data_IF_064258998861
#
_entry.id   IF_064258998861
#
_cell.length_a   1.000
_cell.length_b   1.000
_cell.length_c   1.000
_cell.angle_alpha   90.00
_cell.angle_beta   90.00
_cell.angle_gamma   90.00
#
_symmetry.space_group_name_H-M   'P 1'
#
loop_
_entity.id
_entity.type
_entity.pdbx_description
1 polymer ?
#
# COMPACT_ATOMS: atom_id res chain seq x y z
N UNK A 1 -4.86 -57.48 17.40
CA UNK A 1 -3.54 -56.75 18.28
C UNK A 1 -2.59 -56.12 17.61
N UNK A 2 -2.33 -56.60 15.74
CA UNK A 2 -1.49 -56.59 15.12
C UNK A 2 -1.84 -55.33 14.89
N UNK A 3 -3.31 -55.02 14.61
CA UNK A 3 -3.43 -53.85 13.99
C UNK A 3 -2.93 -52.75 14.67
N UNK A 4 -3.39 -52.45 15.98
CA UNK A 4 -3.23 -51.40 17.30
C UNK A 4 -1.84 -51.30 16.82
N UNK A 5 -1.27 -52.12 16.84
CA UNK A 5 0.28 -52.35 17.14
C UNK A 5 1.43 -51.34 16.40
N UNK A 6 0.06 -51.30 14.55
CA UNK A 6 0.63 -50.69 13.47
C UNK A 6 0.32 -49.59 13.44
N UNK A 7 -1.24 -49.41 14.17
CA UNK A 7 -1.43 -47.87 14.18
C UNK A 7 -0.73 -47.24 15.53
N UNK A 8 -0.25 -47.49 16.17
CA UNK A 8 0.47 -47.24 17.25
C UNK A 8 1.87 -46.72 16.45
N UNK A 9 2.29 -47.72 15.92
CA UNK A 9 4.03 -47.46 15.61
C UNK A 9 3.41 -46.06 14.10
N UNK A 10 2.76 -46.10 13.51
CA UNK A 10 2.10 -44.86 12.63
C UNK A 10 2.01 -44.23 13.41
N UNK A 11 1.10 -44.04 14.20
CA UNK A 11 1.43 -42.80 15.08
C UNK A 11 2.58 -42.16 15.60
N UNK A 12 3.25 -43.01 16.23
CA UNK A 12 4.77 -42.47 16.96
C UNK A 12 5.52 -41.97 15.67
N UNK A 13 5.53 -42.79 14.52
CA UNK A 13 6.22 -41.91 13.63
C UNK A 13 6.06 -40.62 12.63
N UNK A 14 4.73 -40.32 13.22
CA UNK A 14 3.80 -39.17 12.63
C UNK A 14 4.64 -38.22 13.51
N UNK A 15 4.43 -38.65 15.21
CA UNK A 15 4.31 -37.95 15.83
C UNK A 15 6.30 -37.31 16.26
N UNK A 16 7.23 -37.97 15.94
CA UNK A 16 8.44 -38.13 15.67
C UNK A 16 9.26 -36.84 14.45
N UNK A 17 8.21 -36.94 13.61
CA UNK A 17 8.12 -36.78 12.23
C UNK A 17 7.64 -34.74 12.72
N UNK A 18 6.96 -34.94 12.85
CA UNK A 18 6.11 -33.30 13.16
C UNK A 18 6.97 -32.63 14.45
N UNK A 19 7.45 -33.60 15.57
CA UNK A 19 8.10 -32.76 16.66
C UNK A 19 9.70 -32.22 15.82
N UNK A 20 9.87 -32.92 15.04
CA UNK A 20 11.33 -33.01 14.52
C UNK A 20 10.93 -31.92 13.29
N UNK A 21 10.23 -31.39 12.57
CA UNK A 21 9.81 -30.71 12.23
C UNK A 21 9.55 -29.44 12.81
N UNK A 22 8.97 -29.09 13.81
CA UNK A 22 8.62 -28.07 15.09
C UNK A 22 10.00 -27.68 15.40
N UNK A 23 10.98 -27.98 16.17
CA UNK A 23 12.45 -28.17 15.95
C UNK A 23 13.18 -27.51 15.37
N UNK A 24 12.80 -28.37 14.14
CA UNK A 24 13.85 -27.53 12.80
C UNK A 24 13.45 -26.19 12.85
N UNK A 25 12.28 -25.96 12.32
CA UNK A 25 11.53 -24.93 12.22
C UNK A 25 11.88 -23.56 13.64
N UNK A 26 11.78 -24.18 14.47
CA UNK A 26 11.87 -23.18 15.71
C UNK A 26 13.88 -22.84 16.06
N UNK A 27 14.61 -23.91 15.52
CA UNK A 27 15.97 -23.57 15.49
C UNK A 27 16.63 -22.73 14.00
N UNK A 28 15.31 -22.62 13.31
CA UNK A 28 15.39 -21.59 11.67
C UNK A 28 14.92 -19.64 12.45
N UNK A 29 14.08 -20.15 13.32
CA UNK A 29 13.77 -18.84 13.52
C UNK A 29 14.52 -17.76 14.40
N UNK A 30 14.99 -18.80 15.42
CA UNK A 30 16.25 -18.37 16.28
C UNK A 30 17.62 -17.52 15.53
N UNK A 31 18.10 -17.75 14.30
CA UNK A 31 18.79 -17.30 13.24
C UNK A 31 18.27 -16.51 12.56
N UNK A 32 17.06 -15.99 12.52
CA UNK A 32 16.77 -14.63 11.95
C UNK A 32 16.34 -13.77 13.64
N UNK A 33 17.52 -13.04 13.89
CA UNK A 33 16.88 -12.04 15.05
C UNK A 33 15.92 -11.02 15.26
N UNK A 34 15.39 -10.23 13.91
CA UNK A 34 14.90 -9.52 13.77
C UNK A 34 13.33 -9.65 12.57
N UNK A 35 12.29 -10.16 13.44
CA UNK A 35 11.08 -10.72 12.22
C UNK A 35 9.99 -10.02 12.82
N UNK A 36 9.79 -9.44 11.73
CA UNK A 36 8.18 -7.94 11.89
C UNK A 36 7.53 -9.12 11.07
N UNK A 37 6.31 -8.98 11.31
CA UNK A 37 5.10 -9.56 10.99
C UNK A 37 4.05 -8.05 10.79
N UNK A 38 4.05 -8.10 9.45
CA UNK A 38 2.82 -6.49 9.07
C UNK A 38 1.11 -7.60 8.47
N UNK A 39 0.28 -6.92 9.79
CA UNK A 39 -1.46 -7.31 10.10
C UNK A 39 -1.84 -5.77 9.21
N UNK A 40 -3.33 -6.70 8.89
CA UNK A 40 -4.37 -5.49 8.78
C UNK A 40 -4.57 -6.31 7.76
N UNK A 41 -6.12 -5.27 7.27
CA UNK A 41 -7.19 -5.32 6.21
C UNK A 41 -6.33 -5.10 4.70
N UNK A 42 -6.22 -3.29 4.86
CA UNK A 42 -5.35 -2.56 3.88
C UNK A 42 -4.12 -2.62 3.88
N UNK A 43 -3.43 -2.44 2.84
CA UNK A 43 -1.62 -1.54 2.93
C UNK A 43 -0.31 -2.34 3.34
N UNK A 44 -0.70 -3.97 3.66
CA UNK A 44 0.14 -4.62 4.57
C UNK A 44 1.22 -5.04 3.59
N UNK A 45 1.13 -4.91 1.93
CA UNK A 45 1.74 -5.34 1.28
C UNK A 45 2.71 -4.06 1.39
N UNK A 46 2.34 -2.62 1.04
CA UNK A 46 3.08 -1.31 1.40
C UNK A 46 4.43 -1.46 2.09
N UNK A 47 3.78 -1.71 3.30
CA UNK A 47 4.15 -1.75 4.86
C UNK A 47 4.99 -2.31 4.76
N UNK A 48 4.77 -3.79 4.75
CA UNK A 48 6.11 -4.39 4.10
C UNK A 48 6.72 -4.34 3.27
N UNK A 49 7.38 -3.77 1.89
CA UNK A 49 8.10 -3.31 1.61
C UNK A 49 8.58 -1.76 1.78
N UNK A 50 8.56 -1.40 2.83
CA UNK A 50 8.63 -0.17 2.84
C UNK A 50 9.73 -0.71 3.75
N UNK A 51 9.13 -1.23 5.04
CA UNK A 51 10.22 -1.57 6.27
C UNK A 51 11.18 -2.79 5.83
N UNK A 52 11.11 -3.31 4.77
CA UNK A 52 12.21 -4.30 3.67
C UNK A 52 13.22 -2.84 3.29
N UNK A 53 12.50 -1.81 2.45
CA UNK A 53 13.65 -0.87 2.03
C UNK A 53 14.25 -0.12 3.34
N UNK A 54 13.52 0.40 3.86
CA UNK A 54 14.72 0.64 5.89
C UNK A 54 15.55 0.14 6.12
N UNK A 55 15.40 -1.42 6.21
CA UNK A 55 16.46 -2.31 6.75
C UNK A 55 17.18 -2.68 5.53
N UNK A 56 16.90 -2.35 4.24
CA UNK A 56 18.10 -2.56 3.69
C UNK A 56 19.20 -1.20 3.19
N UNK A 57 18.37 -0.34 3.53
CA UNK A 57 19.34 0.94 3.78
C UNK A 57 20.16 0.66 4.54
N UNK A 58 19.89 0.38 5.79
CA UNK A 58 20.46 0.53 7.10
C UNK A 58 21.46 -0.82 7.26
N UNK A 59 21.45 -1.27 5.85
CA UNK A 59 22.87 -2.17 5.60
C UNK A 59 22.27 -3.58 6.36
N UNK A 60 21.15 -3.81 7.04
CA UNK A 60 20.74 -5.12 7.28
C UNK A 60 20.59 -6.23 6.32
N UNK A 61 20.93 -7.36 6.59
CA UNK A 61 20.55 -8.32 5.54
C UNK A 61 18.81 -9.08 5.60
N UNK A 62 18.32 -8.25 4.78
CA UNK A 62 16.63 -8.48 5.00
C UNK A 62 15.97 -9.19 3.73
N UNK A 63 15.12 -10.04 3.94
CA UNK A 63 14.04 -10.64 3.05
C UNK A 63 12.84 -10.21 3.24
N UNK A 64 11.90 -9.71 2.65
CA UNK A 64 10.63 -9.74 2.63
C UNK A 64 9.80 -10.55 2.02
N UNK A 65 8.52 -10.36 2.48
CA UNK A 65 7.59 -11.37 1.35
C UNK A 65 5.98 -11.26 1.68
N UNK A 66 5.44 -10.68 0.73
CA UNK A 66 3.92 -10.50 0.71
C UNK A 66 2.98 -11.31 0.28
N UNK A 67 1.63 -11.46 -0.09
CA UNK A 67 0.79 -12.76 -0.05
C UNK A 67 -0.42 -11.79 -1.54
N UNK A 68 -0.91 -12.46 -1.05
CA UNK A 68 -2.29 -11.98 -2.22
C UNK A 68 -2.11 -13.01 -3.99
N UNK A 69 -2.30 -12.28 -4.49
CA UNK A 69 -2.67 -12.76 -6.04
C UNK A 69 -1.00 -13.01 -6.78
N UNK A 70 -0.10 -11.83 -6.25
CA UNK A 70 1.43 -12.22 -7.05
C UNK A 70 2.12 -12.06 -5.66
N UNK A 71 2.05 -12.67 -4.41
CA UNK A 71 2.62 -13.29 -3.78
C UNK A 71 3.96 -13.61 -4.11
N UNK A 72 5.36 -13.00 -3.74
CA UNK A 72 6.91 -12.41 -3.66
C UNK A 72 7.71 -12.79 -2.54
N UNK A 73 8.67 -12.70 -2.98
CA UNK A 73 10.13 -13.09 -1.86
C UNK A 73 11.19 -12.00 -2.53
N UNK A 74 11.60 -10.87 -1.84
CA UNK A 74 12.75 -10.33 -2.16
C UNK A 74 13.20 -9.97 -0.94
N UNK A 75 14.93 -9.69 -1.47
CA UNK A 75 16.13 -9.65 -0.74
C UNK A 75 16.59 -8.68 -1.03
N UNK A 76 17.85 -8.51 0.63
CA UNK A 76 18.83 -7.16 0.29
C UNK A 76 19.55 -7.61 -0.90
N UNK A 77 19.72 -9.12 -1.11
CA UNK A 77 21.21 -9.27 -2.26
C UNK A 77 20.82 -9.47 -3.44
N UNK A 78 19.10 -9.08 -4.31
CA UNK A 78 18.94 -8.87 -5.47
C UNK A 78 18.08 -8.02 -5.33
N UNK A 79 17.87 -7.57 -6.62
CA UNK A 79 16.65 -6.70 -7.50
C UNK A 79 15.31 -7.64 -7.94
N UNK A 80 15.52 -8.43 -8.36
CA UNK A 80 14.04 -9.49 -8.93
C UNK A 80 13.70 -9.98 -7.87
N UNK A 81 12.59 -9.70 -7.98
CA UNK A 81 11.38 -10.77 -7.10
C UNK A 81 10.95 -11.49 -7.25
N UNK A 82 11.25 -12.74 -6.25
CA UNK A 82 11.05 -14.16 -6.75
C UNK A 82 9.46 -14.29 -6.88
N UNK A 83 8.80 -15.12 -7.23
CA UNK A 83 7.57 -15.13 -7.33
C UNK A 83 7.59 -16.67 -6.36
N UNK A 84 6.04 -16.60 -5.15
CA UNK A 84 6.04 -17.49 -4.79
C UNK A 84 5.06 -18.60 -5.04
N UNK A 85 5.61 -19.50 -5.89
CA UNK A 85 4.99 -20.97 -6.74
C UNK A 85 4.44 -21.59 -5.46
N UNK A 86 2.78 -21.14 -5.45
CA UNK A 86 1.49 -22.33 -4.23
C UNK A 86 1.41 -23.69 -4.67
N UNK A 87 1.25 -24.48 -3.84
CA UNK A 87 1.07 -26.16 -3.95
C UNK A 87 -0.47 -25.47 -4.74
N UNK A 88 -0.79 -27.00 -4.97
CA UNK A 88 -2.17 -27.49 -5.78
C UNK A 88 -3.42 -27.14 -4.75
N UNK A 89 -2.98 -27.16 -3.70
CA UNK A 89 -3.97 -27.00 -2.68
C UNK A 89 -4.16 -25.21 -2.69
N UNK A 90 -3.68 -24.10 -3.13
CA UNK A 90 -3.61 -22.55 -2.85
C UNK A 90 -2.97 -22.29 -2.15
N UNK A 91 -3.10 -20.81 -1.70
CA UNK A 91 -2.22 -20.11 -0.41
C UNK A 91 -2.45 -20.93 0.85
N UNK A 92 -1.73 -20.99 1.70
CA UNK A 92 -1.57 -21.57 2.98
C UNK A 92 -0.73 -21.47 3.77
N UNK A 93 -0.90 -21.00 4.72
CA UNK A 93 0.28 -20.66 6.27
C UNK A 93 0.94 -20.93 5.82
N UNK A 94 1.10 -22.70 6.07
CA UNK A 94 2.44 -23.34 5.72
C UNK A 94 3.21 -23.06 5.38
N UNK A 95 3.20 -22.38 4.13
CA UNK A 95 3.94 -21.85 3.13
C UNK A 95 5.43 -21.13 3.89
N UNK A 96 5.08 -20.17 5.04
CA UNK A 96 5.94 -19.68 5.97
C UNK A 96 7.01 -20.37 6.46
N UNK A 97 6.97 -21.68 6.48
CA UNK A 97 7.55 -22.67 7.18
C UNK A 97 8.99 -22.75 6.11
N UNK A 98 8.84 -22.92 4.96
CA UNK A 98 9.68 -22.83 3.75
C UNK A 98 9.80 -21.65 3.48
N UNK A 99 9.52 -20.43 3.26
CA UNK A 99 10.09 -19.28 3.51
C UNK A 99 11.22 -19.00 4.60
N UNK A 100 10.56 -19.15 5.77
CA UNK A 100 11.79 -19.25 6.87
C UNK A 100 12.66 -19.94 6.40
N UNK A 101 12.61 -20.97 6.10
CA UNK A 101 13.97 -22.10 5.75
C UNK A 101 14.86 -21.28 4.57
N UNK A 102 14.44 -20.70 3.74
CA UNK A 102 14.92 -19.89 2.31
C UNK A 102 15.62 -18.45 2.84
N UNK A 103 15.23 -17.95 3.84
CA UNK A 103 15.60 -17.10 4.32
C UNK A 103 16.80 -17.33 5.15
N UNK A 104 16.83 -18.08 6.10
CA UNK A 104 17.86 -18.81 7.01
C UNK A 104 19.04 -19.02 6.03
N UNK A 105 18.23 -19.75 4.73
CA UNK A 105 19.73 -20.43 4.03
C UNK A 105 20.45 -19.22 3.29
N UNK A 106 19.72 -18.30 2.91
CA UNK A 106 20.40 -16.99 2.86
C UNK A 106 21.34 -16.22 3.70
N UNK A 107 20.93 -16.77 4.90
CA UNK A 107 21.80 -16.05 6.10
C UNK A 107 20.89 -14.72 6.65
N UNK A 108 20.35 -14.05 5.94
CA UNK A 108 19.31 -12.97 6.23
C UNK A 108 19.17 -12.96 7.88
N UNK A 109 19.35 -11.71 8.18
CA UNK A 109 19.22 -11.12 9.90
C UNK A 109 17.80 -10.93 10.00
N UNK A 110 17.08 -10.27 9.29
CA UNK A 110 15.61 -9.67 9.31
C UNK A 110 14.76 -10.62 8.17
N UNK A 111 13.55 -10.37 8.75
CA UNK A 111 12.56 -11.13 8.05
C UNK A 111 11.38 -10.39 8.06
N UNK A 112 11.03 -9.66 6.97
CA UNK A 112 9.35 -8.96 7.12
C UNK A 112 8.72 -9.37 6.72
N UNK A 113 7.46 -10.28 7.21
CA UNK A 113 6.03 -10.94 6.42
C UNK A 113 4.90 -10.49 6.66
N UNK A 114 4.34 -10.59 5.40
CA UNK A 114 2.64 -10.11 5.51
C UNK A 114 1.99 -11.34 5.90
N UNK A 115 1.18 -11.06 7.00
CA UNK A 115 0.29 -11.99 7.80
C UNK A 115 -1.18 -12.25 6.50
N UNK A 116 -1.09 -13.36 5.97
CA UNK A 116 -1.97 -14.26 4.98
C UNK A 116 -3.31 -14.52 5.87
N UNK A 117 -3.23 -14.39 7.16
CA UNK A 117 -4.06 -15.55 8.12
C UNK A 117 -5.50 -14.55 8.25
N UNK A 118 -6.74 -15.09 7.69
CA UNK A 118 -7.73 -14.23 7.71
C UNK A 118 -8.45 -14.48 8.82
N UNK A 119 -8.42 -16.35 9.20
CA UNK A 119 -9.51 -16.67 10.41
C UNK A 119 -8.43 -16.41 11.62
N UNK A 120 -9.16 -16.12 12.62
CA UNK A 120 -8.75 -15.83 14.21
C UNK A 120 -7.76 -16.87 14.49
N UNK A 121 -8.16 -18.29 14.48
CA UNK A 121 -7.03 -19.22 14.53
C UNK A 121 -5.77 -19.21 14.21
N UNK A 122 -6.32 -18.78 12.59
CA UNK A 122 -4.67 -18.93 12.21
C UNK A 122 -3.79 -17.73 12.52
N UNK A 123 -4.75 -16.92 12.49
CA UNK A 123 -3.68 -15.76 13.01
C UNK A 123 -3.22 -15.45 14.22
N UNK A 124 -3.34 -16.12 15.58
CA UNK A 124 -2.86 -17.03 16.38
C UNK A 124 -1.88 -18.09 16.46
N UNK A 125 -1.88 -19.02 15.55
CA UNK A 125 -1.25 -19.92 15.05
C UNK A 125 -0.09 -19.34 14.38
N UNK A 126 -0.11 -18.18 13.19
CA UNK A 126 0.98 -17.59 12.74
C UNK A 126 1.48 -16.69 12.97
N UNK A 127 1.44 -16.53 14.59
CA UNK A 127 2.43 -15.67 15.07
C UNK A 127 2.98 -16.59 16.21
N UNK A 128 2.39 -17.43 16.96
CA UNK A 128 3.10 -17.89 17.75
C UNK A 128 3.95 -19.44 17.50
N UNK A 129 3.71 -19.84 16.20
CA UNK A 129 4.29 -21.10 15.40
C UNK A 129 5.14 -20.71 14.12
N UNK A 130 4.18 -19.91 13.16
CA UNK A 130 4.88 -19.97 12.08
C UNK A 130 6.37 -18.70 11.96
N UNK A 131 5.47 -17.49 12.11
CA UNK A 131 6.94 -16.09 12.73
C UNK A 131 7.26 -15.71 13.52
N UNK A 132 6.92 -15.84 15.13
CA UNK A 132 7.28 -15.62 15.99
C UNK A 132 8.17 -14.50 16.30
N UNK A 133 7.21 -13.18 15.56
CA UNK A 133 7.43 -12.00 15.50
C UNK A 133 8.04 -11.32 16.47
N UNK A 134 9.24 -10.78 16.74
CA UNK A 134 9.42 -9.69 17.46
C UNK A 134 8.80 -7.81 17.33
N UNK A 135 7.81 -7.25 16.42
CA UNK A 135 7.57 -6.44 16.16
C UNK A 135 6.40 -6.81 15.18
N UNK A 136 5.19 -6.50 15.45
CA UNK A 136 4.24 -6.61 14.78
C UNK A 136 3.36 -5.33 14.22
N UNK A 137 2.89 -4.92 13.19
CA UNK A 137 2.41 -3.63 12.68
C UNK A 137 0.89 -4.61 12.40
N UNK A 138 0.13 -3.29 13.08
CA UNK A 138 -1.30 -3.85 12.49
C UNK A 138 -1.77 -2.65 12.00
N UNK A 139 -1.73 -2.12 10.56
CA UNK A 139 -2.20 -1.32 9.66
C UNK A 139 -3.14 -0.75 9.82
N UNK A 140 -4.19 -1.22 10.26
CA UNK A 140 -5.43 -0.90 10.14
C UNK A 140 -7.02 -1.85 10.67
N UNK A 141 -7.60 -1.54 10.86
CA UNK A 141 -8.66 -2.49 11.58
C UNK A 141 -10.34 -2.09 10.99
N UNK A 142 -10.73 -2.22 9.71
CA UNK A 142 -11.60 -2.11 8.68
C UNK A 142 -12.54 -3.06 8.27
N UNK A 143 -13.88 -2.81 8.10
CA UNK A 143 -14.69 -3.63 8.03
C UNK A 143 -14.40 -4.64 6.54
N UNK A 144 -14.04 -5.84 6.27
CA UNK A 144 -13.69 -6.74 5.25
C UNK A 144 -13.63 -8.14 5.76
N UNK A 145 -13.90 -9.12 4.85
CA UNK A 145 -14.31 -10.36 5.45
C UNK A 145 -14.95 -11.11 6.48
N UNK A 146 -16.09 -10.29 6.67
CA UNK A 146 -17.01 -10.41 8.40
C UNK A 146 -17.53 -11.72 8.47
N UNK A 147 -17.73 -12.56 7.35
CA UNK A 147 -17.95 -13.76 7.18
C UNK A 147 -17.15 -14.73 7.76
N UNK A 148 -15.66 -14.38 7.91
CA UNK A 148 -14.38 -15.45 8.33
C UNK A 148 -14.25 -14.73 9.59
N UNK A 149 -13.85 -13.57 9.59
CA UNK A 149 -13.21 -12.92 11.12
C UNK A 149 -14.33 -12.93 12.08
N UNK A 150 -15.55 -12.20 11.88
CA UNK A 150 -16.66 -12.02 12.92
C UNK A 150 -17.30 -10.87 12.22
N UNK A 151 -18.75 -10.82 12.97
CA UNK A 151 -19.57 -9.42 12.54
C UNK A 151 -19.37 -8.14 12.13
N UNK A 152 -18.48 -7.80 13.41
CA UNK A 152 -18.19 -6.69 14.28
C UNK A 152 -16.56 -6.34 13.62
N UNK A 153 -16.26 -4.91 14.01
CA UNK A 153 -14.62 -4.52 13.91
C UNK A 153 -13.93 -4.92 15.14
N UNK A 154 -14.71 -5.51 16.52
CA UNK A 154 -14.17 -5.66 17.27
C UNK A 154 -13.43 -7.21 17.70
N UNK A 155 -14.30 -7.71 16.37
CA UNK A 155 -13.73 -9.43 16.24
C UNK A 155 -12.42 -9.22 15.52
N UNK A 156 -12.28 -8.48 14.58
CA UNK A 156 -11.47 -7.98 13.67
C UNK A 156 -10.36 -7.69 14.36
N UNK A 157 -10.28 -6.40 15.35
CA UNK A 157 -9.42 -6.18 16.49
C UNK A 157 -8.92 -7.27 17.56
N UNK A 158 -10.11 -8.28 18.10
CA UNK A 158 -9.61 -9.39 18.65
C UNK A 158 -8.74 -10.25 17.92
N UNK A 159 -8.96 -11.07 16.71
CA UNK A 159 -8.31 -11.68 15.85
C UNK A 159 -6.83 -10.65 15.49
N UNK A 160 -6.70 -9.47 15.19
CA UNK A 160 -5.63 -9.01 15.14
C UNK A 160 -4.78 -8.88 16.45
N UNK A 161 -5.31 -8.66 17.52
CA UNK A 161 -4.70 -8.71 19.01
C UNK A 161 -3.91 -9.97 19.19
N UNK A 162 -4.42 -11.30 18.45
CA UNK A 162 -3.85 -12.39 18.71
C UNK A 162 -2.29 -12.57 17.93
N UNK A 163 -1.68 -11.42 17.25
CA UNK A 163 -0.43 -11.48 16.57
C UNK A 163 0.48 -10.58 17.48
N UNK A 164 0.02 -10.09 18.21
CA UNK A 164 0.64 -9.47 19.39
C UNK A 164 1.77 -9.90 19.74
N UNK A 165 3.03 -9.45 19.84
CA UNK A 165 4.08 -10.63 20.17
C UNK A 165 4.52 -10.66 21.90
N UNK A 166 4.74 -11.75 22.41
CA UNK A 166 5.60 -11.90 23.19
C UNK A 166 6.66 -11.08 23.72
N UNK A 167 7.13 -10.22 24.87
CA UNK A 167 8.36 -9.71 24.64
C UNK A 167 9.38 -8.65 23.91
N UNK A 168 7.82 -8.26 22.62
CA UNK A 168 8.11 -7.41 21.67
C UNK A 168 7.40 -6.14 21.50
N UNK A 169 7.13 -5.58 20.62
CA UNK A 169 5.97 -3.94 19.86
C UNK A 169 4.92 -4.92 19.06
N UNK A 170 4.17 -3.46 19.52
CA UNK A 170 3.10 -3.54 18.45
C UNK A 170 3.05 -2.42 18.16
N UNK A 171 3.50 -2.17 16.48
CA UNK A 171 3.16 -0.97 15.76
C UNK A 171 1.76 -0.56 15.34
N UNK A 172 0.63 0.40 15.85
CA UNK A 172 -0.55 0.33 15.31
C UNK A 172 -0.99 1.82 14.83
N UNK A 173 -1.89 2.48 13.97
CA UNK A 173 -2.17 3.85 13.49
C UNK A 173 -3.00 4.46 14.93
N UNK A 174 -3.25 5.81 14.84
CA UNK A 174 -4.00 6.17 15.87
C UNK A 174 -5.38 5.15 15.84
N UNK A 175 -6.17 5.13 16.85
CA UNK A 175 -7.46 3.89 16.23
C UNK A 175 -8.47 3.95 17.95
N UNK A 176 -9.65 3.66 17.53
CA UNK A 176 -10.26 3.45 18.62
C UNK A 176 -9.86 2.40 19.46
N UNK A 177 -9.35 1.51 18.91
CA UNK A 177 -8.50 0.03 19.67
C UNK A 177 -7.77 -0.04 20.39
N UNK A 178 -6.91 1.27 20.45
CA UNK A 178 -5.58 1.85 20.87
C UNK A 178 -5.47 0.91 22.49
N UNK A 179 -6.60 1.15 23.39
CA UNK A 179 -6.39 0.60 24.80
C UNK A 179 -7.01 -0.76 24.52
N UNK A 180 -7.45 -1.07 23.55
CA UNK A 180 -7.24 -2.84 23.96
C UNK A 180 -6.43 -3.41 23.18
N UNK A 181 -5.73 -2.76 22.40
CA UNK A 181 -4.08 -3.03 22.47
C UNK A 181 -3.38 -3.07 23.27
N UNK A 182 -3.21 -2.37 24.03
CA UNK A 182 -2.67 -2.42 24.74
C UNK A 182 -2.61 -2.60 26.20
N UNK A 183 -3.77 -3.23 26.31
CA UNK A 183 -4.49 -4.01 27.61
C UNK A 183 -3.77 -5.51 27.17
N UNK A 184 -3.92 -5.61 26.06
CA UNK A 184 -3.28 -7.17 25.45
C UNK A 184 -1.87 -7.42 25.61
N UNK A 185 -1.11 -6.05 24.54
CA UNK A 185 0.22 -6.10 24.79
C UNK A 185 1.10 -6.02 26.22
N UNK A 186 0.59 -5.31 26.93
CA UNK A 186 1.08 -5.75 28.36
C UNK A 186 0.96 -6.96 29.03
N UNK A 187 -0.36 -7.56 28.83
CA UNK A 187 -0.17 -8.89 28.93
C UNK A 187 0.63 -9.78 28.43
N UNK A 188 1.35 -9.47 27.46
CA UNK A 188 2.31 -10.05 26.50
C UNK A 188 3.90 -9.51 27.25
N UNK A 189 3.86 -8.77 28.07
CA UNK A 189 4.65 -8.00 28.18
C UNK A 189 5.45 -7.12 26.94
N UNK A 190 4.76 -6.52 26.19
CA UNK A 190 4.97 -5.62 25.17
C UNK A 190 4.44 -4.62 25.00
N UNK A 191 5.16 -3.33 23.86
CA UNK A 191 4.99 -2.50 24.39
C UNK A 191 4.29 -1.87 23.18
N UNK A 192 3.00 -1.01 23.05
CA UNK A 192 2.12 -0.25 21.99
C UNK A 192 3.67 1.02 21.73
N UNK A 193 3.36 1.49 20.18
CA UNK A 193 4.14 2.56 19.60
C UNK A 193 2.68 2.69 18.74
N UNK A 194 1.97 3.95 18.61
CA UNK A 194 1.29 4.60 18.04
C UNK A 194 2.46 5.80 16.88
N UNK A 195 1.70 5.30 15.57
CA UNK A 195 2.47 5.70 14.56
C UNK A 195 1.80 7.44 14.19
N UNK A 196 2.80 8.08 13.93
CA UNK A 196 2.33 9.50 14.07
C UNK A 196 2.30 9.88 12.18
N UNK A 197 1.66 9.96 11.96
CA UNK A 197 1.11 10.44 10.42
C UNK A 197 1.56 12.13 10.18
N UNK A 198 1.36 12.51 10.82
CA UNK A 198 1.82 14.35 11.12
C UNK A 198 3.55 14.37 10.74
N UNK A 199 4.08 13.46 10.89
CA UNK A 199 5.48 13.20 10.64
C UNK A 199 6.38 13.23 9.19
N UNK A 200 5.18 13.32 8.57
CA UNK A 200 5.34 13.18 6.79
C UNK A 200 4.61 14.25 6.26
N UNK A 201 5.48 15.18 5.57
CA UNK A 201 5.16 16.22 4.40
C UNK A 201 4.62 15.69 3.15
N UNK A 202 3.72 16.59 2.65
CA UNK A 202 2.72 15.78 1.56
C UNK A 202 4.05 15.99 -0.04
N UNK A 203 5.38 16.73 0.28
CA UNK A 203 5.95 17.12 -0.78
C UNK A 203 6.94 15.48 -0.54
N UNK A 204 7.48 15.04 0.78
CA UNK A 204 8.08 13.95 0.71
C UNK A 204 7.42 12.62 -0.06
N UNK A 205 5.67 12.85 0.50
CA UNK A 205 5.04 11.60 -0.35
C UNK A 205 4.78 11.42 -1.93
N UNK A 206 5.14 12.74 -2.44
CA UNK A 206 5.20 12.73 -3.82
C UNK A 206 6.06 12.35 -4.85
N UNK A 207 7.59 11.80 -3.79
CA UNK A 207 8.81 11.76 -4.29
C UNK A 207 8.98 9.99 -4.30
N UNK A 208 7.35 9.39 -3.74
CA UNK A 208 7.43 7.52 -4.60
C UNK A 208 7.08 7.81 -5.66
N UNK A 209 7.40 6.67 -6.72
CA UNK A 209 6.60 6.61 -7.90
C UNK A 209 5.13 5.87 -8.16
N UNK A 210 4.54 6.04 -6.90
CA UNK A 210 3.09 5.58 -6.34
C UNK A 210 2.46 6.39 -5.49
N UNK A 211 1.04 6.52 -5.19
CA UNK A 211 0.55 6.74 -4.37
C UNK A 211 0.65 6.06 -2.74
N UNK A 212 1.34 6.78 -2.17
CA UNK A 212 1.40 6.78 -0.93
C UNK A 212 0.81 7.03 0.18
N UNK A 213 -0.16 6.48 1.32
CA UNK A 213 -0.71 6.67 2.72
C UNK A 213 0.07 6.91 3.51
N UNK A 214 0.03 8.25 4.24
CA UNK A 214 0.97 8.68 5.35
C UNK A 214 1.13 8.09 6.47
N UNK A 215 0.10 6.85 6.62
CA UNK A 215 -0.20 6.18 7.40
C UNK A 215 0.90 4.96 7.39
N UNK A 216 0.75 4.40 5.88
CA UNK A 216 1.47 3.41 5.93
C UNK A 216 2.98 3.82 6.27
N UNK A 217 3.64 5.11 5.28
CA UNK A 217 4.79 5.39 5.93
C UNK A 217 4.90 5.58 7.52
N UNK A 218 3.98 6.34 8.21
CA UNK A 218 4.26 6.41 9.50
C UNK A 218 4.78 4.91 10.44
N UNK A 219 3.66 4.17 9.65
CA UNK A 219 3.77 2.71 10.03
C UNK A 219 4.90 1.93 10.28
N UNK A 220 5.74 2.45 9.05
CA UNK A 220 7.06 1.71 8.52
C UNK A 220 8.42 2.43 9.26
N UNK A 221 7.92 4.13 9.46
CA UNK A 221 8.72 4.60 10.21
C UNK A 221 9.22 4.49 12.09
N UNK A 222 7.88 4.30 12.45
CA UNK A 222 7.69 3.68 13.89
C UNK A 222 8.69 1.97 13.97
N UNK A 223 8.57 1.58 13.04
CA UNK A 223 9.66 0.01 12.73
C UNK A 223 11.01 0.43 12.95
N UNK A 224 11.50 1.38 12.18
CA UNK A 224 12.65 1.78 11.92
C UNK A 224 13.19 2.58 13.48
N UNK A 225 12.25 3.38 14.15
CA UNK A 225 12.33 3.77 15.87
C UNK A 225 12.77 3.07 16.72
N UNK A 226 11.96 1.54 16.83
CA UNK A 226 12.03 0.76 17.43
C UNK A 226 13.40 -0.05 17.31
N UNK A 227 13.87 -0.12 16.39
CA UNK A 227 15.20 -0.71 15.07
C UNK A 227 16.26 0.27 15.60
N UNK A 228 16.01 1.73 16.10
CA UNK A 228 17.16 2.68 16.47
C UNK A 228 18.05 2.93 15.09
N UNK A 229 16.62 2.87 13.94
CA UNK A 229 17.43 3.35 12.44
C UNK A 229 17.47 4.48 13.07
N UNK A 230 18.93 5.55 12.12
CA UNK A 230 18.51 7.26 11.81
C UNK A 230 17.45 7.27 10.47
N UNK A 231 16.67 8.25 11.15
CA UNK A 231 15.34 9.23 10.50
C UNK A 231 15.90 8.92 8.64
N UNK A 232 16.75 9.69 9.01
CA UNK A 232 17.26 10.20 7.39
C UNK A 232 17.66 8.85 6.35
N UNK A 233 17.62 7.61 7.17
CA UNK A 233 18.51 6.56 6.71
C UNK A 233 17.36 5.75 5.96
N UNK A 234 16.21 5.86 7.23
CA UNK A 234 14.54 5.32 7.10
C UNK A 234 13.97 6.06 5.77
N UNK A 235 13.95 7.27 5.53
CA UNK A 235 13.25 8.31 4.80
C UNK A 235 13.53 7.46 3.33
N UNK A 236 15.44 7.45 3.53
CA UNK A 236 15.95 6.93 1.68
C UNK A 236 15.76 5.70 1.87
N UNK A 237 15.52 4.83 2.63
CA UNK A 237 14.89 3.28 2.40
C UNK A 237 13.66 3.43 2.24
N UNK A 238 12.95 4.21 2.41
CA UNK A 238 11.73 4.22 2.02
C UNK A 238 11.15 4.57 0.76
N UNK A 239 11.89 5.27 0.07
CA UNK A 239 11.91 5.44 -1.41
C UNK A 239 12.78 4.43 -2.61
N UNK A 240 13.52 3.92 -1.84
CA UNK A 240 14.64 2.80 -2.50
C UNK A 240 14.04 1.32 -2.40
N UNK A 241 12.37 1.27 -1.79
CA UNK A 241 12.07 0.18 -1.68
C UNK A 241 11.36 -0.41 -2.84
N UNK A 242 10.73 -1.90 -3.04
CA UNK A 242 10.65 -2.24 -4.55
C UNK A 242 9.02 -1.83 -3.79
N UNK A 243 8.75 -1.59 -5.36
CA UNK A 243 7.06 -0.91 -5.32
C UNK A 243 6.04 -2.55 -5.43
N UNK A 244 5.24 -2.50 -4.54
CA UNK A 244 4.15 -3.48 -5.26
C UNK A 244 3.74 -3.56 -6.21
N UNK A 245 3.17 -4.66 -7.03
CA UNK A 245 2.60 -4.70 -8.76
C UNK A 245 1.15 -4.08 -8.48
N UNK A 246 0.56 -4.18 -7.56
CA UNK A 246 -0.57 -3.90 -7.07
C UNK A 246 -0.89 -2.43 -6.62
N UNK A 247 0.18 -1.54 -6.13
CA UNK A 247 0.57 -0.66 -6.17
C UNK A 247 -0.12 0.75 -6.98
N UNK A 248 -0.95 1.32 -6.02
CA UNK A 248 -1.71 2.72 -7.52
C UNK A 248 -0.79 2.91 -8.05
N UNK A 249 0.04 2.77 -9.57
CA UNK A 249 0.70 3.75 -10.07
C UNK A 249 0.42 4.82 -10.44
N UNK A 250 1.49 6.36 -10.33
CA UNK A 250 0.95 7.77 -10.82
C UNK A 250 2.03 7.79 -12.17
N UNK A 251 0.77 7.89 -13.29
CA UNK A 251 1.66 8.02 -14.51
C UNK A 251 1.72 9.58 -14.73
N UNK A 252 2.90 9.84 -15.15
CA UNK A 252 3.23 11.61 -15.60
C UNK A 252 3.47 11.32 -16.94
N UNK A 253 2.59 12.26 -17.98
CA UNK A 253 2.45 12.43 -19.17
C UNK A 253 2.27 14.09 -19.64
N UNK A 254 2.88 14.14 -21.15
CA UNK A 254 2.78 15.37 -21.84
C UNK A 254 3.95 16.62 -21.90
N UNK A 255 3.89 17.52 -21.16
CA UNK A 255 4.80 18.54 -21.09
C UNK A 255 5.76 18.11 -19.79
N UNK A 256 7.26 18.22 -19.69
CA UNK A 256 7.64 18.49 -18.51
C UNK A 256 7.58 19.16 -17.44
N UNK A 257 7.10 20.26 -17.95
CA UNK A 257 7.20 21.66 -16.93
C UNK A 257 5.75 21.85 -16.35
N UNK A 258 4.80 21.14 -16.91
CA UNK A 258 3.35 20.74 -16.85
C UNK A 258 2.83 19.64 -17.02
N UNK A 259 3.34 18.35 -16.17
CA UNK A 259 2.91 17.27 -16.80
C UNK A 259 1.41 17.36 -16.66
N UNK A 260 0.60 16.49 -16.88
CA UNK A 260 -0.64 15.75 -16.10
C UNK A 260 -0.55 14.41 -15.64
N UNK A 261 -1.19 14.51 -14.29
CA UNK A 261 -1.23 13.20 -13.65
C UNK A 261 -2.10 12.31 -13.46
N UNK A 262 -1.91 11.03 -14.18
CA UNK A 262 -2.74 9.81 -13.78
C UNK A 262 -2.89 9.39 -13.23
N UNK A 263 -4.19 8.75 -11.79
CA UNK A 263 -4.22 7.78 -10.92
C UNK A 263 -4.91 6.74 -11.87
N UNK A 264 -4.66 5.29 -11.77
CA UNK A 264 -4.78 4.87 -12.28
C UNK A 264 -5.85 3.94 -11.31
N UNK A 265 -7.10 4.55 -11.33
CA UNK A 265 -7.90 3.87 -9.72
C UNK A 265 -8.79 2.77 -10.46
N UNK A 266 -8.75 2.16 -11.72
CA UNK A 266 -9.12 1.38 -12.28
C UNK A 266 -9.19 -0.60 -11.01
N UNK A 267 -7.62 -0.15 -10.52
CA UNK A 267 -6.96 -1.33 -9.76
C UNK A 267 -7.65 -1.46 -8.22
N UNK A 268 -8.43 -0.33 -7.89
CA UNK A 268 -9.40 -0.36 -6.56
C UNK A 268 -10.88 -0.97 -7.05
N UNK A 269 -11.23 -2.42 -6.07
CA UNK A 269 -11.80 -2.94 -6.19
C UNK A 269 -13.45 -2.59 -5.78
N UNK A 270 -13.40 -1.50 -4.96
CA UNK A 270 -14.42 -1.68 -4.08
C UNK A 270 -14.67 0.35 -4.07
N UNK A 271 -16.03 0.70 -3.63
CA UNK A 271 -16.49 1.75 -3.62
C UNK A 271 -15.32 2.18 -2.75
N UNK A 272 -15.31 2.07 -1.05
CA UNK A 272 -14.71 2.72 -0.22
C UNK A 272 -13.12 2.80 -0.28
N UNK A 273 -12.30 1.85 -1.24
CA UNK A 273 -11.03 1.73 -1.78
C UNK A 273 -10.80 3.34 -2.94
N UNK A 274 -12.46 3.42 -3.82
CA UNK A 274 -12.19 4.16 -4.53
C UNK A 274 -12.34 5.82 -4.13
N UNK A 275 -13.02 5.88 -2.96
CA UNK A 275 -13.85 7.08 -2.56
C UNK A 275 -11.96 7.75 -1.26
N UNK A 276 -11.48 6.60 -0.86
CA UNK A 276 -10.15 7.02 -0.16
C UNK A 276 -9.29 7.44 -1.24
N UNK A 277 -8.80 6.67 -2.03
CA UNK A 277 -8.30 6.96 -3.12
C UNK A 277 -8.30 8.51 -3.20
N UNK A 278 -9.54 8.98 -3.64
CA UNK A 278 -9.64 10.25 -4.22
C UNK A 278 -9.79 11.46 -3.18
N UNK A 279 -10.03 11.28 -2.07
CA UNK A 279 -9.47 12.05 -0.94
C UNK A 279 -8.42 12.30 -0.83
N UNK A 280 -7.38 11.25 -1.19
CA UNK A 280 -5.79 11.14 -0.84
C UNK A 280 -5.36 11.87 -2.05
N UNK A 281 -5.52 12.04 -3.37
CA UNK A 281 -5.53 12.67 -4.15
C UNK A 281 -5.70 14.13 -4.34
N UNK A 282 -6.62 14.65 -3.27
CA UNK A 282 -7.35 15.95 -3.02
C UNK A 282 -5.89 16.27 -1.92
N UNK A 283 -5.88 15.67 -1.07
CA UNK A 283 -4.74 16.06 0.48
C UNK A 283 -3.12 15.86 -0.50
N UNK A 284 -2.81 15.08 -1.39
CA UNK A 284 -1.81 15.16 -1.81
C UNK A 284 -1.60 16.25 -2.70
N UNK A 285 -3.10 17.73 -3.02
CA UNK A 285 -2.82 18.76 -3.28
C UNK A 285 -1.72 18.74 -5.14
N UNK A 286 -1.68 18.44 -5.55
CA UNK A 286 -1.24 17.75 -7.21
C UNK A 286 -1.27 19.66 -7.74
N UNK A 287 -0.54 20.11 -8.29
CA UNK A 287 -0.56 21.31 -9.08
C UNK A 287 -1.88 20.56 -10.57
N UNK A 288 -3.68 21.81 -10.19
CA UNK A 288 -4.53 21.27 -10.80
C UNK A 288 -5.56 22.25 -11.50
N UNK A 289 -4.85 22.46 -12.51
CA UNK A 289 -6.09 23.30 -13.63
C UNK A 289 -7.26 22.92 -14.08
N UNK A 290 -7.18 21.31 -13.32
CA UNK A 290 -8.56 20.71 -14.05
C UNK A 290 -8.47 19.19 -13.72
N UNK A 291 -9.35 19.09 -13.03
CA UNK A 291 -10.08 17.21 -12.63
C UNK A 291 -10.99 16.80 -13.58
N UNK A 292 -9.87 15.42 -13.84
CA UNK A 292 -11.20 14.95 -15.16
C UNK A 292 -11.45 13.52 -14.14
N UNK A 293 -12.46 12.86 -14.20
CA UNK A 293 -12.76 11.38 -13.86
C UNK A 293 -12.75 10.67 -15.02
N UNK A 294 -12.80 9.95 -15.29
CA UNK A 294 -13.12 8.76 -16.06
C UNK A 294 -13.34 7.61 -15.62
N UNK A 295 -14.24 7.03 -15.81
CA UNK A 295 -15.39 5.95 -15.77
C UNK A 295 -15.44 4.73 -16.58
N UNK A 296 -15.20 3.86 -16.21
CA UNK A 296 -14.61 2.66 -16.74
C UNK A 296 -16.01 1.61 -17.25
N UNK A 297 -16.81 1.20 -17.84
CA UNK A 297 -18.07 0.55 -18.19
C UNK A 297 -18.14 -0.43 -18.80
N UNK A 298 -19.06 -1.43 -18.58
CA UNK A 298 -18.76 -3.06 -18.62
C UNK A 298 -20.72 -3.29 -18.76
N UNK A 299 -20.82 -4.19 -20.06
CA UNK A 299 -22.18 -4.67 -20.11
C UNK A 299 -22.44 -5.87 -19.37
N UNK A 300 -21.42 -6.88 -18.87
CA UNK A 300 -21.40 -7.75 -18.18
C UNK A 300 -21.56 -7.69 -16.78
N UNK A 301 -21.29 -6.98 -16.79
CA UNK A 301 -21.15 -5.58 -15.23
C UNK A 301 -21.63 -4.79 -14.44
N UNK A 302 -23.20 -4.76 -15.15
CA UNK A 302 -23.89 -3.04 -14.88
C UNK A 302 -24.27 -2.86 -13.52
N UNK A 303 -24.37 -3.42 -12.81
CA UNK A 303 -24.80 -3.75 -11.40
C UNK A 303 -23.58 -2.64 -10.65
N UNK A 304 -22.16 -3.23 -10.98
CA UNK A 304 -21.40 -2.20 -10.34
C UNK A 304 -21.37 -0.75 -11.42
N UNK A 305 -21.67 -0.66 -12.38
CA UNK A 305 -21.68 0.58 -12.89
C UNK A 305 -23.07 1.47 -12.29
N UNK A 306 -23.81 0.65 -11.98
CA UNK A 306 -24.92 1.47 -10.71
C UNK A 306 -23.92 1.83 -9.63
N UNK A 307 -23.60 0.78 -9.07
CA UNK A 307 -23.13 1.04 -7.82
C UNK A 307 -22.16 2.68 -7.75
N UNK A 308 -20.98 2.73 -8.66
CA UNK A 308 -20.41 3.61 -9.23
C UNK A 308 -21.21 4.84 -9.12
N UNK A 309 -22.12 4.68 -9.99
CA UNK A 309 -22.72 5.75 -10.29
C UNK A 309 -23.84 6.76 -9.11
N UNK A 310 -24.19 5.78 -8.14
CA UNK A 310 -24.78 6.05 -6.88
C UNK A 310 -24.18 6.83 -5.72
N UNK A 311 -22.92 5.54 -5.23
CA UNK A 311 -22.22 5.68 -4.51
C UNK A 311 -20.83 6.36 -4.29
N UNK A 312 -20.26 6.80 -5.75
CA UNK A 312 -18.79 6.96 -5.91
C UNK A 312 -18.62 8.55 -6.89
N UNK A 313 -19.20 8.41 -7.77
CA UNK A 313 -19.58 9.76 -8.81
C UNK A 313 -19.75 11.02 -8.03
N UNK A 314 -21.00 11.01 -7.32
CA UNK A 314 -21.63 12.02 -6.61
C UNK A 314 -21.12 12.78 -5.11
N UNK A 315 -19.35 11.78 -5.20
CA UNK A 315 -18.99 12.25 -3.92
C UNK A 315 -17.32 12.66 -4.41
N UNK A 316 -17.44 12.73 -6.13
CA UNK A 316 -16.05 13.43 -6.03
C UNK A 316 -16.05 14.37 -6.98
N UNK A 317 -15.20 15.54 -6.69
CA UNK A 317 -15.34 16.82 -7.10
C UNK A 317 -14.43 17.03 -8.02
N UNK A 318 -15.04 16.91 -9.56
CA UNK A 318 -14.63 16.79 -10.50
C UNK A 318 -15.00 18.14 -11.44
N UNK A 319 -14.58 18.30 -12.33
CA UNK A 319 -14.91 19.21 -13.34
C UNK A 319 -15.15 18.70 -14.81
N UNK A 320 -14.60 17.24 -15.31
CA UNK A 320 -14.75 16.64 -16.34
C UNK A 320 -15.49 15.03 -15.95
N UNK A 321 -16.07 14.94 -16.37
CA UNK A 321 -16.62 13.11 -16.45
C UNK A 321 -16.41 12.85 -17.98
N UNK A 322 -15.58 11.39 -18.08
CA UNK A 322 -15.09 10.64 -19.17
C UNK A 322 -16.17 9.23 -19.37
N UNK A 323 -16.77 8.93 -19.48
CA UNK A 323 -17.83 7.51 -19.59
C UNK A 323 -16.98 6.63 -20.71
N UNK A 324 -16.58 5.74 -20.58
CA UNK A 324 -15.85 4.85 -21.81
C UNK A 324 -16.25 3.20 -21.80
N UNK A 325 -16.06 2.54 -22.34
CA UNK A 325 -16.53 0.74 -22.67
C UNK A 325 -17.52 0.90 -23.10
N UNK A 326 -18.77 0.35 -22.36
CA UNK A 326 -19.94 -0.27 -22.64
C UNK A 326 -20.99 -0.12 -21.71
N UNK A 327 -22.14 0.14 -21.87
CA UNK A 327 -23.62 0.33 -21.26
C UNK A 327 -23.27 1.24 -20.30
N UNK A 328 -22.86 2.31 -20.74
CA UNK A 328 -22.70 3.69 -19.97
C UNK A 328 -23.97 4.48 -19.27
N UNK A 329 -25.04 3.81 -19.78
CA UNK A 329 -26.38 4.64 -19.39
C UNK A 329 -26.70 4.99 -18.04
N UNK A 330 -26.69 3.90 -17.42
CA UNK A 330 -26.68 4.30 -15.83
C UNK A 330 -25.72 5.22 -15.10
N UNK A 331 -24.58 5.70 -15.79
CA UNK A 331 -23.93 6.99 -15.53
C UNK A 331 -24.17 8.16 -15.97
N UNK A 332 -24.73 8.02 -17.62
CA UNK A 332 -25.62 9.08 -18.13
C UNK A 332 -26.61 9.45 -17.72
N UNK A 333 -27.69 8.70 -17.24
CA UNK A 333 -28.82 9.09 -16.28
C UNK A 333 -28.64 10.14 -15.46
N UNK A 334 -27.69 9.14 -14.34
CA UNK A 334 -27.45 9.95 -13.47
C UNK A 334 -26.48 11.26 -13.27
N UNK A 335 -25.97 11.44 -14.76
CA UNK A 335 -25.40 12.67 -14.70
C UNK A 335 -26.69 13.85 -15.07
N UNK A 336 -27.53 13.26 -16.55
CA UNK A 336 -28.90 14.12 -16.83
C UNK A 336 -29.96 14.25 -15.44
N UNK A 337 -29.98 13.81 -14.59
CA UNK A 337 -30.80 13.61 -13.57
C UNK A 337 -29.98 14.86 -12.43
N UNK A 338 -28.97 15.15 -12.81
CA UNK A 338 -28.17 16.22 -11.37
C UNK A 338 -27.73 15.07 -10.33
N UNK A 339 -28.03 13.77 -10.11
CA UNK A 339 -27.36 12.97 -9.12
C UNK A 339 -25.45 12.95 -9.12
N UNK A 340 -25.20 13.20 -10.32
CA UNK A 340 -23.70 13.10 -10.60
C UNK A 340 -23.10 14.78 -10.81
N UNK A 341 -22.60 15.47 -10.36
CA UNK A 341 -22.00 17.21 -10.91
C UNK A 341 -20.51 16.73 -11.30
N UNK A 342 -20.74 17.27 -12.63
CA UNK A 342 -19.34 17.83 -13.54
C UNK A 342 -19.72 18.75 -14.67
N UNK A 343 -18.80 19.90 -14.50
CA UNK A 343 -19.32 20.80 -15.58
C UNK A 343 -19.16 20.24 -17.22
N UNK A 344 -19.04 19.28 -17.53
CA UNK A 344 -18.49 18.42 -18.78
C UNK A 344 -18.97 16.86 -18.38
N UNK A 345 -19.64 16.30 -19.47
CA UNK A 345 -19.75 15.27 -19.68
C UNK A 345 -18.91 14.51 -21.23
N UNK A 346 -18.15 13.90 -20.86
CA UNK A 346 -17.66 13.25 -22.66
C UNK A 346 -17.95 11.71 -22.66
N UNK A 347 -19.13 11.70 -23.89
CA UNK A 347 -19.11 9.99 -24.35
C UNK A 347 -18.25 9.34 -24.91
N UNK A 348 -17.54 8.84 -24.51
CA UNK A 348 -16.21 7.99 -25.08
C UNK A 348 -16.99 6.27 -24.99
N UNK A 349 -17.87 6.12 -25.07
CA UNK A 349 -18.73 4.52 -25.20
C UNK A 349 -18.02 4.01 -26.39
N UNK A 350 -17.67 2.45 -26.30
CA UNK A 350 -17.54 2.09 -27.86
C UNK A 350 -16.18 2.16 -28.69
N UNK A 351 -15.71 3.88 -27.86
CA UNK A 351 -14.02 4.09 -28.46
C UNK A 351 -13.25 3.49 -28.18
N UNK A 352 -12.11 3.60 -28.95
CA UNK A 352 -10.84 3.06 -28.67
C UNK A 352 -9.58 3.49 -27.36
N UNK A 353 -8.94 2.84 -26.74
CA UNK A 353 -7.99 3.42 -26.09
C UNK A 353 -7.22 4.57 -26.64
N UNK A 354 -6.82 4.45 -28.08
CA UNK A 354 -5.80 5.63 -28.28
C UNK A 354 -6.95 6.96 -28.36
N UNK A 355 -8.29 7.19 -28.93
CA UNK A 355 -8.98 7.88 -29.11
C UNK A 355 -9.21 8.48 -27.70
N UNK A 356 -9.15 7.92 -26.40
CA UNK A 356 -9.81 8.24 -25.40
C UNK A 356 -8.33 9.04 -24.70
N UNK A 357 -6.74 8.48 -25.28
CA UNK A 357 -5.37 9.40 -24.59
C UNK A 357 -5.70 10.15 -25.61
N UNK A 358 -6.08 10.29 -27.08
CA UNK A 358 -6.10 11.58 -27.80
C UNK A 358 -6.97 12.91 -26.97
N UNK A 359 -7.78 12.33 -26.68
CA UNK A 359 -8.47 13.57 -25.41
C UNK A 359 -7.84 14.03 -24.50
N UNK A 360 -7.07 12.62 -23.30
CA UNK A 360 -6.58 12.99 -22.17
C UNK A 360 -5.00 14.26 -22.42
N UNK A 361 -4.48 13.69 -23.82
CA UNK A 361 -3.57 14.46 -24.22
C UNK A 361 -3.70 15.99 -24.83
N UNK A 362 -5.08 16.25 -24.76
CA UNK A 362 -5.44 18.14 -25.27
C UNK A 362 -5.73 18.64 -24.05
N UNK A 363 -5.93 18.20 -22.71
CA UNK A 363 -6.54 18.32 -21.51
C UNK A 363 -4.63 19.24 -21.33
N UNK A 364 -5.71 20.90 -20.12
CA UNK A 364 -4.56 21.22 -19.49
C UNK A 364 -3.05 20.93 -18.97
N UNK A 365 -1.95 21.96 -19.08
CA UNK A 365 -0.93 21.19 -18.46
C UNK A 365 -1.55 20.96 -16.98
N UNK A 366 -0.66 20.17 -15.95
CA UNK A 366 -1.15 19.95 -14.90
C UNK A 366 -2.49 19.67 -14.07
N UNK A 367 -3.44 18.65 -15.41
CA UNK A 367 -4.48 18.22 -15.32
C UNK A 367 -4.59 16.93 -14.39
N UNK A 368 -5.17 16.55 -13.26
CA UNK A 368 -5.55 15.29 -12.45
C UNK A 368 -6.51 14.43 -13.25
N UNK A 369 -6.22 13.27 -13.16
CA UNK A 369 -6.88 12.50 -14.09
C UNK A 369 -7.04 11.16 -12.69
N UNK A 370 -8.19 10.50 -12.66
CA UNK A 370 -8.63 9.45 -11.83
C UNK A 370 -9.67 8.37 -12.62
N UNK A 371 -8.74 7.30 -13.08
CA UNK A 371 -9.63 6.37 -13.25
C UNK A 371 -10.21 5.39 -12.46
N UNK A 372 -11.50 5.52 -13.00
CA UNK A 372 -12.45 4.18 -12.00
C UNK A 372 -13.22 3.63 -12.63
N UNK A 373 -13.89 2.60 -12.26
CA UNK A 373 -14.98 1.42 -12.39
C UNK A 373 -14.41 0.14 -12.74
N UNK A 374 -14.65 -0.62 -14.11
CA UNK A 374 -13.85 -1.38 -13.96
C UNK A 374 -12.80 -2.00 -14.67
N UNK A 375 -11.28 -2.77 -14.25
CA UNK A 375 -10.17 -2.82 -14.49
C UNK A 375 -10.66 -3.77 -15.88
N UNK A 376 -10.78 -4.84 -16.11
CA UNK A 376 -10.59 -5.82 -17.85
C UNK A 376 -11.10 -4.96 -18.35
N UNK A 377 -10.40 -5.23 -19.79
CA UNK A 377 -10.84 -4.65 -21.06
C UNK A 377 -10.50 -3.26 -20.73
N UNK A 378 -10.94 -2.15 -21.46
CA UNK A 378 -10.77 -0.95 -21.33
C UNK A 378 -10.02 0.17 -20.66
N UNK A 379 -10.57 -0.48 -18.90
CA UNK A 379 -8.97 0.10 -18.26
C UNK A 379 -7.60 -0.05 -18.04
N UNK A 380 -7.51 -1.53 -18.34
CA UNK A 380 -6.28 -1.86 -18.50
C UNK A 380 -5.76 -1.65 -19.86
N UNK A 381 -6.11 -1.33 -21.12
CA UNK A 381 -5.90 -0.79 -22.30
C UNK A 381 -5.35 0.41 -21.87
N UNK A 382 -5.90 1.66 -21.41
CA UNK A 382 -6.23 3.00 -21.27
C UNK A 382 -5.06 2.94 -20.49
N UNK A 383 -4.69 1.97 -19.11
CA UNK A 383 -3.63 2.39 -18.52
C UNK A 383 -2.08 2.05 -19.16
N UNK A 384 -2.32 0.92 -20.03
CA UNK A 384 -1.18 0.52 -20.62
C UNK A 384 -0.72 1.45 -21.81
N UNK A 385 -1.64 2.09 -22.51
CA UNK A 385 -1.66 3.38 -23.09
C UNK A 385 -1.11 4.20 -22.83
N UNK A 386 -1.45 4.92 -21.76
CA UNK A 386 -1.11 5.71 -20.56
C UNK A 386 0.64 5.52 -20.24
N UNK A 387 1.38 4.39 -19.93
CA UNK A 387 2.06 4.00 -19.37
C UNK A 387 3.18 4.14 -20.21
N UNK A 388 2.98 4.13 -22.46
CA UNK A 388 3.32 3.90 -22.72
C UNK A 388 4.17 5.46 -23.28
N UNK A 389 3.13 6.32 -22.69
CA UNK A 389 3.60 8.15 -22.83
C UNK A 389 4.25 8.53 -21.41
N UNK A 390 4.44 7.76 -20.50
CA UNK A 390 5.07 7.85 -19.07
C UNK A 390 6.74 8.53 -18.93
N UNK A 391 6.59 9.65 -18.70
CA UNK A 391 7.57 10.31 -18.86
C UNK A 391 8.78 10.27 -17.39
N UNK A 392 9.83 9.36 -17.22
CA UNK A 392 10.44 8.79 -15.99
C UNK A 392 10.84 10.12 -15.45
N UNK A 393 10.57 10.73 -14.12
CA UNK A 393 10.95 11.77 -13.50
C UNK A 393 12.53 11.13 -13.38
N UNK A 394 13.50 12.19 -13.30
CA UNK A 394 14.68 12.26 -12.66
C UNK A 394 14.75 12.75 -10.98
N UNK A 395 15.76 12.23 -10.31
CA UNK A 395 15.81 12.55 -9.13
C UNK A 395 16.42 13.89 -8.83
N UNK A 396 16.92 14.43 -10.23
CA UNK A 396 17.28 15.81 -10.52
C UNK A 396 16.47 16.70 -10.94
N UNK A 397 14.76 16.13 -11.07
CA UNK A 397 14.16 17.21 -11.66
C UNK A 397 13.39 17.78 -10.15
N UNK A 398 13.41 17.14 -9.09
CA UNK A 398 13.16 17.79 -7.96
C UNK A 398 14.13 19.12 -7.09
N UNK A 399 15.49 18.94 -7.84
CA UNK A 399 16.30 19.98 -7.52
C UNK A 399 16.00 21.81 -8.72
N UNK A 400 15.57 21.40 -9.53
CA UNK A 400 15.55 22.48 -10.54
C UNK A 400 14.25 23.45 -10.58
N UNK A 401 13.10 23.14 -9.55
CA UNK A 401 12.22 23.65 -9.29
C UNK A 401 12.64 25.12 -8.79
N UNK A 402 13.83 24.82 -7.62
CA UNK A 402 14.15 25.58 -6.32
C UNK A 402 14.53 26.77 -7.21
N UNK A 403 15.64 26.52 -8.03
CA UNK A 403 16.80 27.47 -7.94
C UNK A 403 16.01 28.67 -9.41
N UNK A 404 14.75 28.25 -10.03
CA UNK A 404 14.17 29.29 -10.54
C UNK A 404 13.55 30.46 -10.06
N UNK A 405 12.61 29.90 -8.49
CA UNK A 405 12.14 30.49 -7.75
C UNK A 405 12.84 31.55 -6.71
N UNK A 406 14.33 31.53 -6.52
CA UNK A 406 15.18 32.50 -5.91
C UNK A 406 15.92 33.67 -6.73
N UNK A 407 15.35 33.24 -8.07
CA UNK A 407 16.27 33.78 -9.30
C UNK A 407 15.52 35.01 -9.47
N UNK A 408 13.99 35.16 -9.15
CA UNK A 408 12.92 36.31 -9.39
C UNK A 408 12.39 37.07 -8.19
N UNK A 409 13.31 37.79 -7.49
CA UNK A 409 12.92 39.12 -6.36
C UNK A 409 14.11 39.38 -5.97
N UNK A 410 14.85 40.16 -6.48
CA UNK A 410 15.78 41.28 -6.05
C UNK A 410 16.01 41.90 -7.54
N UNK A 411 14.87 43.18 -7.47
CA UNK A 411 15.37 44.03 -8.34
C UNK A 411 16.37 45.67 -7.32
N UNK A 412 17.45 45.57 -7.39
CA UNK A 412 18.77 46.46 -6.85
C UNK A 412 17.66 47.68 -6.64
N UNK A 413 16.88 48.29 -5.97
CA UNK A 413 16.19 49.49 -5.97
C UNK A 413 16.17 50.00 -4.22
N UNK A 414 16.63 49.11 -3.18
CA UNK A 414 16.09 49.33 -1.98
C UNK A 414 17.42 49.60 -0.58
N UNK A 415 18.64 50.48 -1.78
CA UNK A 415 19.79 50.61 -0.75
C UNK A 415 20.82 51.69 -0.66
N UNK A 416 19.59 53.05 -0.83
CA UNK A 416 20.20 54.03 -0.23
C UNK A 416 18.94 54.60 0.72
N UNK A 417 18.86 54.37 1.90
CA UNK A 417 18.27 55.27 2.64
C UNK A 417 18.44 54.54 4.06
N UNK A 418 19.64 54.29 4.77
CA UNK A 418 19.35 54.45 6.51
C UNK A 418 21.34 54.53 6.59
N UNK A 419 21.24 55.93 6.52
CA UNK A 419 22.48 56.18 7.22
C UNK A 419 22.33 56.48 8.49
N UNK A 420 22.85 56.02 9.83
CA UNK A 420 22.87 56.33 11.29
C UNK A 420 22.99 57.77 11.45
N UNK A 421 21.89 57.85 12.55
CA UNK A 421 21.76 59.20 13.19
C UNK A 421 22.47 58.31 14.73
N UNK A 422 23.02 58.39 15.36
CA UNK A 422 23.54 58.53 16.65
C UNK A 422 23.79 59.57 17.41
N UNK A 423 23.57 60.49 18.37
CA UNK A 423 23.69 61.20 19.50
C UNK A 423 22.57 62.13 19.01
N UNK A 424 21.82 62.19 20.65
CA UNK A 424 22.20 62.66 21.71
C UNK A 424 21.03 62.46 22.59
#
# INVERSE_FOLDING_TARGET
MEEIVYLAIFAVIVLVIGLREKSSHDRNLKKIPTRVLVNGIRGKSTVTRLIMGILKEDGRRVAGKTTGTSARMFYWDQEEEEPIVRSLQGPNISEQKTMAKRVVKRKADAFVSECMAVNPEYQKIFQERLVKANITVIANVIEDHMDVMGPTLDDIAEAFSSTIPHNGHVVIPETPYKGYFEKIARRRNSKVVVADESLFEEEYLKKFPFMIFPQNAALSLAVADILEIDREVALRGMLTAPVDPGAMRVHRFGKKRAPKYFFNGFAANDITSTLNIWERIQELDYPTDEKTVIMNCRSDRVERTIDFAERVLPHIDMDNLIVMGETVDPVINAYNDGSISASNMINLENKSAEVIVEHLQDLPGNSVIYGIGNIVGGGEELAAAIQDLEIVPSLSDYQTSWEEEESHTITEEAYEERTLQTNK
#
